data_IF_206061510190
#
_entry.id   IF_206061510190
#
_cell.length_a   1.000
_cell.length_b   1.000
_cell.length_c   1.000
_cell.angle_alpha   90.00
_cell.angle_beta   90.00
_cell.angle_gamma   90.00
#
_symmetry.space_group_name_H-M   'P 1'
#
loop_
_entity.id
_entity.type
_entity.pdbx_description
1 polymer ?
#
# COMPACT_ATOMS: atom_id res chain seq x y z
N UNK A 1 0.08 -19.75 -6.24
CA UNK A 1 -0.09 -17.68 -5.78
C UNK A 1 -1.16 -16.81 -5.40
N UNK A 2 -1.59 -16.46 -4.32
CA UNK A 2 -2.72 -15.39 -3.93
C UNK A 2 -2.44 -14.76 -4.83
N UNK A 3 -3.66 -13.96 -6.11
CA UNK A 3 -3.87 -13.28 -6.96
C UNK A 3 -4.13 -11.69 -6.04
N UNK A 4 -3.32 -11.38 -5.89
CA UNK A 4 -2.64 -9.81 -5.12
C UNK A 4 -3.68 -9.01 -6.02
N UNK A 5 -4.59 -7.93 -5.82
CA UNK A 5 -5.52 -7.03 -6.52
C UNK A 5 -5.29 -5.96 -5.98
N UNK A 6 -4.44 -5.05 -6.22
CA UNK A 6 -4.31 -3.78 -5.67
C UNK A 6 -5.41 -2.93 -6.58
N UNK A 7 -5.72 -2.00 -5.30
CA UNK A 7 -6.96 -0.93 -5.88
C UNK A 7 -6.50 0.83 -5.11
N UNK A 8 -7.49 1.85 -5.68
CA UNK A 8 -7.20 2.91 -5.61
C UNK A 8 -6.85 3.36 -4.02
N UNK A 9 -7.70 2.94 -3.48
CA UNK A 9 -7.81 2.98 -1.96
C UNK A 9 -8.20 4.27 -1.58
N UNK A 10 -8.11 4.86 -0.54
CA UNK A 10 -8.43 6.22 0.27
C UNK A 10 -7.29 6.84 0.92
N UNK A 11 -7.35 7.97 0.57
CA UNK A 11 -6.63 8.97 0.69
C UNK A 11 -6.16 9.04 2.55
N UNK A 12 -7.23 8.68 3.42
CA UNK A 12 -7.54 8.47 5.07
C UNK A 12 -8.03 7.71 4.97
N UNK A 13 -7.71 7.16 6.45
CA UNK A 13 -6.80 7.40 7.67
C UNK A 13 -5.30 7.53 7.19
N UNK A 14 -4.18 8.11 7.59
CA UNK A 14 -3.07 7.83 7.14
C UNK A 14 -2.09 6.48 7.75
N UNK A 15 -1.67 6.05 6.85
CA UNK A 15 -1.39 4.45 7.53
C UNK A 15 -1.59 3.10 7.23
N UNK A 16 -1.79 1.95 7.62
CA UNK A 16 -2.44 0.90 7.07
C UNK A 16 -4.12 0.60 7.80
N UNK A 17 -4.84 1.12 7.07
CA UNK A 17 -6.74 0.64 7.72
C UNK A 17 -7.31 -0.58 7.40
N UNK A 18 -7.40 -1.70 8.57
CA UNK A 18 -8.29 -2.51 7.56
C UNK A 18 -9.60 -2.37 7.64
N UNK A 19 -10.25 -2.81 6.54
CA UNK A 19 -11.12 -2.72 5.66
C UNK A 19 -12.06 -4.09 5.28
N UNK A 20 -13.66 -3.91 5.22
CA UNK A 20 -14.27 -4.76 4.36
C UNK A 20 -13.30 -5.26 3.09
N UNK A 21 -13.01 -6.86 3.50
CA UNK A 21 -12.25 -7.39 2.30
C UNK A 21 -10.29 -7.03 2.12
N UNK A 22 -10.16 -6.19 2.64
CA UNK A 22 -8.64 -6.01 2.42
C UNK A 22 -8.07 -4.75 3.76
N UNK A 23 -6.97 -4.28 3.53
CA UNK A 23 -6.22 -3.01 3.76
C UNK A 23 -6.67 -2.05 3.07
N UNK A 24 -6.41 -0.73 3.40
CA UNK A 24 -6.15 0.59 2.59
C UNK A 24 -5.12 0.93 3.31
N UNK A 25 -4.21 1.38 2.55
CA UNK A 25 -2.96 1.87 2.96
C UNK A 25 -2.30 3.75 2.11
N UNK A 26 -2.29 4.22 3.11
CA UNK A 26 -2.00 5.71 2.68
C UNK A 26 -0.84 6.39 3.08
N UNK A 27 -0.12 6.63 2.35
CA UNK A 27 1.24 7.07 2.51
C UNK A 27 1.72 8.28 2.17
N UNK A 28 1.40 9.69 3.38
CA UNK A 28 1.97 10.82 2.96
C UNK A 28 3.33 10.94 2.27
N UNK A 29 3.75 11.92 1.38
CA UNK A 29 5.28 11.87 0.82
C UNK A 29 4.52 13.13 -0.19
N UNK A 30 5.23 14.36 -0.15
CA UNK A 30 5.42 15.84 -0.28
C UNK A 30 6.61 15.25 -1.91
N UNK A 31 7.51 14.93 -2.17
CA UNK A 31 8.42 14.83 -3.02
C UNK A 31 9.22 13.11 -3.10
N UNK A 32 8.38 12.14 -2.70
CA UNK A 32 8.14 10.93 -3.44
C UNK A 32 8.09 10.92 -4.96
N UNK A 33 9.05 10.12 -5.44
CA UNK A 33 8.52 10.32 -6.89
C UNK A 33 7.89 8.64 -7.54
N UNK A 34 8.14 7.94 -6.76
CA UNK A 34 7.61 6.15 -6.60
C UNK A 34 7.26 5.93 -4.95
N UNK A 35 6.78 4.78 -4.88
CA UNK A 35 6.18 4.21 -3.24
C UNK A 35 5.92 3.12 -3.59
N UNK A 36 6.89 1.72 -3.41
CA UNK A 36 5.97 0.77 -3.51
C UNK A 36 5.66 0.33 -1.93
N UNK A 37 4.71 -1.08 -2.29
CA UNK A 37 4.18 -1.26 -0.48
C UNK A 37 4.86 -2.71 -1.10
N UNK A 38 5.76 -2.89 0.12
CA UNK A 38 6.00 -4.38 0.64
C UNK A 38 5.60 -5.41 1.29
N UNK A 39 4.77 -6.33 0.63
CA UNK A 39 4.63 -7.14 1.54
C UNK A 39 5.09 -8.39 2.10
N UNK A 40 5.40 -9.11 3.64
CA UNK A 40 6.15 -9.85 3.83
C UNK A 40 5.94 -11.02 4.42
N UNK A 41 6.38 -12.07 4.49
CA UNK A 41 5.78 -13.17 5.45
C UNK A 41 5.38 -13.08 6.66
N UNK A 42 4.88 -13.93 8.00
CA UNK A 42 4.44 -13.81 8.74
C UNK A 42 6.07 -13.48 10.00
N UNK A 43 6.69 -14.12 9.85
CA UNK A 43 8.11 -14.18 10.54
C UNK A 43 9.10 -12.94 9.70
N UNK A 44 8.52 -12.31 8.67
CA UNK A 44 9.38 -10.96 8.32
C UNK A 44 10.68 -11.59 7.09
N UNK A 45 10.94 -12.31 7.24
CA UNK A 45 11.91 -13.22 6.48
C UNK A 45 12.20 -13.31 5.00
N UNK A 46 11.06 -13.04 4.63
CA UNK A 46 11.28 -12.99 3.16
C UNK A 46 9.43 -12.03 2.55
N UNK A 47 10.25 -11.21 1.83
CA UNK A 47 9.75 -10.14 0.88
C UNK A 47 8.47 -11.30 0.04
N UNK A 48 6.81 -11.31 0.16
CA UNK A 48 6.19 -12.01 -0.73
C UNK A 48 5.84 -11.50 -2.02
N UNK A 49 5.72 -9.76 -2.11
CA UNK A 49 5.09 -9.36 -3.04
C UNK A 49 5.86 -7.59 -2.80
N UNK A 50 6.31 -7.26 -3.90
CA UNK A 50 5.81 -5.91 -4.54
C UNK A 50 5.66 -5.29 -4.79
N UNK A 51 4.45 -3.98 -4.86
CA UNK A 51 3.43 -3.00 -5.51
C UNK A 51 3.66 -1.78 -5.89
N UNK A 52 3.47 -1.36 -6.43
CA UNK A 52 3.57 0.25 -6.97
C UNK A 52 2.14 0.88 -6.31
N UNK A 53 2.41 1.42 -5.47
CA UNK A 53 1.12 2.48 -5.63
C UNK A 53 0.96 3.29 -6.36
N UNK A 54 -0.49 3.25 -7.64
CA UNK A 54 -0.18 4.06 -9.04
C UNK A 54 -1.59 5.48 -8.50
N UNK A 55 -1.62 5.74 -7.88
CA UNK A 55 -2.33 7.09 -7.24
C UNK A 55 -1.74 8.07 -6.28
N UNK A 56 -1.71 9.18 -6.56
CA UNK A 56 -1.30 10.15 -5.34
C UNK A 56 -2.16 11.25 -5.68
N UNK A 57 -2.97 11.52 -4.47
CA UNK A 57 -4.06 12.65 -3.92
C UNK A 57 -3.60 13.05 -2.74
N UNK A 58 -3.56 14.44 -3.08
CA UNK A 58 -3.03 15.61 -2.32
C UNK A 58 -1.48 15.23 -1.75
N UNK A 59 -0.66 15.00 -1.85
CA UNK A 59 0.55 14.13 -1.82
C UNK A 59 0.61 12.88 -0.88
N UNK A 60 -1.04 12.33 -1.13
CA UNK A 60 -0.83 10.89 -0.57
C UNK A 60 -0.98 9.96 -1.35
N UNK A 61 -0.17 8.62 -1.33
CA UNK A 61 -0.18 7.91 -2.01
C UNK A 61 -1.04 6.52 -1.52
#
# INVERSE_FOLDING_TARGET
MKNLKLEHGLPYPLGATCQDGGVNFALFSAHAERVELCLFSEDGQMELAKLELPIVSNQVW
#
